data_IF_992970575090
#
_entry.id   IF_992970575090
#
_cell.length_a   1.000
_cell.length_b   1.000
_cell.length_c   1.000
_cell.angle_alpha   90.00
_cell.angle_beta   90.00
_cell.angle_gamma   90.00
#
_symmetry.space_group_name_H-M   'P 1'
#
loop_
_entity.id
_entity.type
_entity.pdbx_description
1 polymer ?
#
# COMPACT_ATOMS: atom_id res chain seq x y z
N UNK A 1 -4.58 -23.23 -4.22
CA UNK A 1 -6.05 -21.86 -4.51
C UNK A 1 -4.51 -20.59 -5.65
N UNK A 2 -5.61 -20.33 -6.50
CA UNK A 2 -4.85 -19.58 -7.38
C UNK A 2 -4.63 -18.18 -6.70
N UNK A 3 -3.41 -17.38 -6.91
CA UNK A 3 -2.67 -16.80 -6.20
C UNK A 3 -3.79 -15.38 -6.43
N UNK A 4 -3.62 -14.25 -5.64
CA UNK A 4 -4.31 -13.19 -5.83
C UNK A 4 -3.18 -11.98 -6.51
N UNK A 5 -1.62 -12.22 -6.18
CA UNK A 5 -0.81 -11.41 -6.79
C UNK A 5 0.46 -12.18 -6.83
N UNK A 6 0.63 -12.90 -7.76
CA UNK A 6 1.78 -13.87 -8.62
C UNK A 6 2.98 -13.08 -8.65
N UNK A 7 4.39 -12.99 -8.48
CA UNK A 7 5.36 -12.34 -8.75
C UNK A 7 6.02 -13.77 -8.98
N UNK A 8 6.84 -13.83 -10.60
CA UNK A 8 7.88 -14.65 -10.84
C UNK A 8 9.17 -14.38 -11.34
N UNK A 9 9.86 -14.57 -10.86
CA UNK A 9 11.38 -14.09 -11.54
C UNK A 9 11.60 -12.66 -11.61
N UNK A 10 11.38 -11.82 -10.49
CA UNK A 10 11.62 -10.40 -10.99
C UNK A 10 13.49 -10.28 -10.42
N UNK A 11 13.49 -9.48 -12.17
CA UNK A 11 15.19 -8.95 -11.81
C UNK A 11 15.46 -7.78 -12.00
N UNK A 12 15.87 -6.82 -11.22
CA UNK A 12 16.24 -5.29 -11.66
C UNK A 12 17.57 -4.94 -10.89
N UNK A 13 18.29 -4.06 -12.40
CA UNK A 13 19.24 -3.52 -12.17
C UNK A 13 19.14 -1.99 -12.11
N UNK A 14 20.21 -1.13 -11.36
CA UNK A 14 20.27 0.09 -11.32
C UNK A 14 21.69 0.28 -11.53
N UNK A 15 21.74 0.43 -12.92
CA UNK A 15 23.30 0.14 -12.91
C UNK A 15 24.13 -0.64 -12.93
N UNK A 16 25.09 -0.73 -11.98
CA UNK A 16 25.68 -1.68 -11.82
C UNK A 16 24.93 -2.28 -10.24
N UNK A 17 24.27 -2.14 -9.82
CA UNK A 17 23.54 -2.21 -8.69
C UNK A 17 22.85 -3.40 -9.34
N UNK A 18 22.57 -4.95 -8.55
CA UNK A 18 21.25 -5.78 -8.66
C UNK A 18 20.64 -5.58 -7.60
N UNK A 19 19.39 -5.00 -7.79
CA UNK A 19 18.48 -4.63 -6.29
C UNK A 19 17.69 -5.83 -6.34
N UNK A 20 17.04 -6.44 -7.41
CA UNK A 20 16.23 -7.98 -7.12
C UNK A 20 17.20 -8.77 -7.95
N UNK A 21 16.68 -9.88 -7.62
CA UNK A 21 17.18 -11.13 -8.02
C UNK A 21 16.74 -12.32 -7.66
N UNK A 22 16.05 -12.87 -8.75
CA UNK A 22 14.67 -14.15 -9.45
C UNK A 22 14.00 -13.72 -8.05
N UNK A 23 13.32 -12.92 -7.48
CA UNK A 23 12.22 -12.54 -6.62
C UNK A 23 10.98 -13.80 -6.87
N UNK A 24 10.89 -14.60 -6.42
CA UNK A 24 9.24 -15.41 -6.61
C UNK A 24 8.72 -15.22 -5.28
N UNK A 25 7.30 -15.08 -5.46
CA UNK A 25 6.03 -15.64 -4.62
C UNK A 25 5.01 -14.53 -4.86
N UNK A 26 3.78 -15.40 -4.43
CA UNK A 26 2.77 -15.09 -3.68
C UNK A 26 1.75 -14.28 -3.00
N UNK A 27 0.70 -13.48 -2.81
CA UNK A 27 0.24 -13.24 -2.52
C UNK A 27 -1.21 -13.92 -2.31
N UNK A 28 -1.68 -14.20 -0.98
CA UNK A 28 -3.43 -14.68 -0.91
C UNK A 28 -4.26 -13.37 -0.80
N UNK A 29 -5.46 -13.51 -1.16
CA UNK A 29 -6.82 -12.82 -1.62
C UNK A 29 -7.46 -13.00 0.33
N UNK A 30 -7.78 -11.49 0.65
CA UNK A 30 -7.84 -11.21 2.03
C UNK A 30 -6.82 -11.70 3.22
N UNK A 31 -5.62 -11.46 3.44
CA UNK A 31 -4.67 -11.93 3.93
C UNK A 31 -3.96 -10.59 4.22
N UNK A 32 -3.44 -10.18 5.08
CA UNK A 32 -1.95 -9.37 5.41
C UNK A 32 -0.54 -10.21 5.23
N UNK A 33 -0.27 -9.70 4.54
CA UNK A 33 1.66 -10.17 3.96
C UNK A 33 2.31 -9.06 4.35
N UNK A 34 3.14 -9.29 5.32
CA UNK A 34 4.24 -8.28 5.46
C UNK A 34 5.71 -8.60 4.64
N UNK A 35 6.48 -7.90 4.18
CA UNK A 35 7.55 -7.87 3.27
C UNK A 35 8.43 -6.83 4.00
N UNK A 36 9.40 -7.65 4.93
CA UNK A 36 10.52 -7.50 5.68
C UNK A 36 11.68 -7.61 4.84
N UNK A 37 12.74 -6.72 5.97
CA UNK A 37 14.58 -6.94 5.64
C UNK A 37 15.12 -5.72 5.99
N UNK A 38 16.23 -6.12 6.05
CA UNK A 38 17.02 -4.41 6.08
C UNK A 38 17.06 -3.57 5.02
N UNK A 39 17.41 -2.04 5.39
CA UNK A 39 17.31 -1.04 4.45
C UNK A 39 18.16 -1.17 3.20
N UNK A 40 17.46 -1.31 2.23
CA UNK A 40 18.34 -1.56 0.93
C UNK A 40 17.96 -2.45 0.06
N UNK A 41 17.19 -4.02 1.21
CA UNK A 41 16.72 -5.24 0.58
C UNK A 41 15.91 -4.79 -0.72
N UNK A 42 15.59 -4.44 -1.09
CA UNK A 42 14.40 -4.14 -1.93
C UNK A 42 13.08 -4.17 -2.53
N UNK A 43 12.49 -3.98 -0.79
CA UNK A 43 11.48 -3.61 -0.60
C UNK A 43 10.92 -2.66 -1.49
N UNK A 44 10.92 -1.39 -1.55
CA UNK A 44 10.51 -0.52 -2.14
C UNK A 44 10.48 -0.46 -3.34
N UNK A 45 11.52 -1.58 -4.24
CA UNK A 45 12.09 -1.60 -5.45
C UNK A 45 10.72 -2.79 -6.28
N UNK A 46 10.22 -3.30 -5.36
CA UNK A 46 9.36 -4.93 -5.49
C UNK A 46 8.15 -3.89 -5.50
N UNK A 47 7.68 -2.52 -4.83
CA UNK A 47 6.72 -1.71 -4.56
C UNK A 47 6.83 -0.81 -5.61
N UNK A 48 7.92 -0.53 -6.44
CA UNK A 48 7.71 0.18 -7.67
C UNK A 48 7.66 -0.12 -8.84
N UNK A 49 7.48 -1.52 -8.40
CA UNK A 49 8.03 -2.98 -10.19
C UNK A 49 6.08 -3.36 -9.98
N UNK A 50 5.66 -3.54 -8.87
CA UNK A 50 4.30 -4.22 -8.65
C UNK A 50 3.18 -3.11 -9.26
N UNK A 51 3.38 -1.22 -9.03
CA UNK A 51 3.04 -0.55 -9.01
C UNK A 51 3.40 0.43 -10.68
N UNK A 52 4.06 -0.34 -11.41
CA UNK A 52 4.40 -0.17 -12.71
C UNK A 52 5.43 1.07 -12.85
N UNK A 53 5.95 1.89 -11.70
CA UNK A 53 6.96 2.85 -11.29
C UNK A 53 8.16 2.88 -12.13
N UNK A 54 8.66 1.45 -12.06
CA UNK A 54 9.48 0.73 -12.40
C UNK A 54 9.34 -0.58 -13.64
N UNK A 55 10.10 -0.92 -14.38
CA UNK A 55 10.03 -1.98 -15.17
C UNK A 55 11.04 -3.20 -15.01
N UNK A 56 10.31 -4.31 -14.74
CA UNK A 56 11.28 -5.41 -14.16
C UNK A 56 12.33 -5.56 -15.66
N UNK A 57 13.39 -5.69 -15.42
CA UNK A 57 14.47 -6.33 -16.59
C UNK A 57 13.79 -7.80 -17.08
N UNK A 58 13.83 -8.74 -15.93
CA UNK A 58 13.35 -9.81 -16.33
C UNK A 58 12.06 -10.20 -15.46
N UNK A 59 11.24 -11.26 -15.87
CA UNK A 59 10.12 -11.59 -14.64
C UNK A 59 9.13 -11.04 -15.33
N UNK A 60 7.72 -11.61 -14.00
CA UNK A 60 6.59 -11.18 -14.71
C UNK A 60 5.88 -10.84 -13.61
N UNK A 61 4.64 -10.18 -13.43
CA UNK A 61 3.84 -10.18 -12.02
C UNK A 61 2.41 -10.05 -12.59
N UNK A 62 1.20 -11.52 -12.21
CA UNK A 62 -0.11 -11.49 -12.41
C UNK A 62 -0.88 -11.12 -11.27
N UNK A 63 -1.66 -10.10 -11.80
CA UNK A 63 -2.67 -10.06 -10.49
C UNK A 63 -3.81 -10.57 -10.92
N UNK A 64 -4.62 -11.61 -10.15
CA UNK A 64 -5.90 -12.39 -10.71
C UNK A 64 -5.44 -12.73 -11.79
N UNK A 65 -6.11 -13.08 -12.61
CA UNK A 65 -5.72 -13.16 -14.20
C UNK A 65 -4.94 -12.58 -15.06
N UNK A 66 -4.62 -11.43 -15.07
CA UNK A 66 -4.04 -10.41 -15.76
C UNK A 66 -2.48 -10.04 -15.39
N UNK A 67 -1.89 -9.88 -16.22
CA UNK A 67 -0.37 -9.80 -16.14
C UNK A 67 -0.31 -8.61 -16.18
N UNK A 68 0.23 -7.79 -15.43
CA UNK A 68 0.38 -6.06 -15.26
C UNK A 68 1.74 -5.81 -15.86
N UNK A 69 2.70 -6.78 -16.47
CA UNK A 69 3.83 -6.20 -17.40
C UNK A 69 3.82 -5.41 -18.17
N UNK A 70 4.57 -4.15 -17.89
CA UNK A 70 4.06 -2.89 -18.98
C UNK A 70 2.92 -2.05 -18.54
N UNK A 71 2.09 -2.19 -17.42
CA UNK A 71 1.25 -1.39 -17.25
C UNK A 71 1.72 -0.04 -16.38
N UNK A 72 0.79 1.01 -17.39
CA UNK A 72 1.36 2.29 -16.54
C UNK A 72 0.76 2.27 -15.08
N UNK A 73 0.85 3.22 -13.93
CA UNK A 73 0.42 3.26 -12.86
C UNK A 73 -1.02 3.31 -12.50
N UNK A 74 -1.44 4.21 -13.90
CA UNK A 74 -2.97 4.86 -13.85
C UNK A 74 -3.57 3.16 -14.20
N UNK A 75 -3.55 2.31 -14.95
CA UNK A 75 -4.11 0.86 -15.22
C UNK A 75 -3.86 0.02 -14.28
N UNK A 76 -2.55 -0.16 -13.17
CA UNK A 76 -2.02 -0.51 -12.01
C UNK A 76 -3.95 -0.45 -11.27
N UNK A 77 -3.68 1.09 -10.82
CA UNK A 77 -4.73 1.67 -9.96
C UNK A 77 -6.38 0.76 -10.60
N UNK A 78 -6.55 1.26 -11.81
CA UNK A 78 -8.20 0.74 -12.30
C UNK A 78 -8.00 -0.87 -12.38
N UNK A 79 -6.97 -1.68 -12.26
CA UNK A 79 -7.09 -3.15 -11.99
C UNK A 79 -7.46 -3.36 -10.45
N UNK A 80 -6.95 -2.53 -9.36
CA UNK A 80 -7.61 -3.15 -8.29
C UNK A 80 -6.26 -2.78 -7.38
N UNK A 81 -5.43 -2.18 -7.63
CA UNK A 81 -3.76 -2.32 -6.83
C UNK A 81 -3.72 -0.43 -6.59
N UNK A 82 -3.66 -0.07 -4.94
CA UNK A 82 -2.67 1.04 -4.70
C UNK A 82 -2.18 1.06 -4.10
N UNK A 83 -1.04 2.28 -3.90
CA UNK A 83 0.06 2.45 -2.42
C UNK A 83 -0.47 3.40 -1.80
N UNK A 84 0.62 3.05 -1.02
CA UNK A 84 1.13 4.65 0.43
C UNK A 84 2.06 5.05 -0.42
N UNK A 85 2.96 6.05 -0.07
CA UNK A 85 4.19 6.56 -0.40
C UNK A 85 5.08 6.80 1.13
N UNK A 86 6.05 6.29 1.45
CA UNK A 86 6.74 6.52 2.27
C UNK A 86 6.77 8.53 3.16
N UNK A 87 7.07 8.80 1.84
CA UNK A 87 6.57 10.55 2.24
C UNK A 87 5.04 10.46 1.67
N UNK A 88 4.47 11.07 2.94
CA UNK A 88 2.71 10.69 2.75
C UNK A 88 2.32 11.74 1.18
N UNK A 89 2.37 12.57 1.12
CA UNK A 89 2.34 12.98 -0.26
C UNK A 89 1.13 13.06 -0.27
N UNK A 90 0.33 13.88 0.80
CA UNK A 90 -0.83 14.68 0.82
C UNK A 90 -0.71 16.62 0.48
N UNK A 91 -1.72 16.54 0.04
CA UNK A 91 -2.06 17.77 -0.17
C UNK A 91 -2.55 19.00 0.94
N UNK A 92 -1.12 19.21 1.71
CA UNK A 92 -1.20 19.91 3.18
C UNK A 92 -2.04 21.29 3.08
N UNK A 93 -2.01 21.70 1.91
CA UNK A 93 -2.98 23.24 2.15
C UNK A 93 -4.70 23.16 1.72
N UNK A 94 -4.98 21.51 1.33
CA UNK A 94 -6.23 21.19 1.44
C UNK A 94 -6.43 20.77 2.82
N UNK A 95 -7.81 20.28 2.41
CA UNK A 95 -8.76 19.48 3.59
C UNK A 95 -8.05 18.34 3.51
N UNK A 96 -8.52 17.51 4.50
CA UNK A 96 -8.95 15.91 4.33
C UNK A 96 -9.91 15.52 3.53
N UNK A 97 -10.92 15.96 3.27
CA UNK A 97 -11.91 16.08 2.46
C UNK A 97 -11.15 15.76 0.94
N UNK A 98 -10.74 17.11 0.49
CA UNK A 98 -10.39 17.33 -0.28
C UNK A 98 -9.18 16.03 -1.00
N UNK A 99 -8.57 15.43 -0.37
CA UNK A 99 -7.17 14.74 -0.31
C UNK A 99 -8.36 13.48 -0.98
N UNK A 100 -8.95 13.21 0.19
CA UNK A 100 -9.84 11.77 -0.12
C UNK A 100 -10.65 11.83 -1.43
N UNK A 101 -11.42 13.15 -1.77
CA UNK A 101 -11.49 13.28 -3.07
C UNK A 101 -10.94 13.00 -4.49
N UNK A 102 -9.73 13.27 -4.31
CA UNK A 102 -8.93 13.53 -5.39
C UNK A 102 -8.34 11.59 -6.05
N UNK A 103 -8.62 10.70 -4.74
CA UNK A 103 -8.38 9.40 -4.73
C UNK A 103 -10.05 9.08 -5.76
N UNK A 104 -10.96 9.72 -5.14
CA UNK A 104 -12.10 8.79 -6.12
C UNK A 104 -12.09 9.80 -7.34
N UNK A 105 -11.41 10.40 -7.74
CA UNK A 105 -11.39 11.04 -9.19
C UNK A 105 -11.13 10.47 -10.19
N UNK A 106 -10.06 9.40 -9.97
CA UNK A 106 -9.15 8.79 -10.96
C UNK A 106 -9.44 7.47 -11.61
N UNK A 107 -10.93 6.77 -11.08
CA UNK A 107 -11.71 5.64 -11.70
C UNK A 107 -12.85 6.35 -12.93
N UNK A 108 -12.97 7.55 -13.02
CA UNK A 108 -13.94 7.68 -13.70
C UNK A 108 -13.33 8.85 -14.71
N UNK A 109 -13.33 8.18 -16.10
CA UNK A 109 -12.63 9.05 -17.05
C UNK A 109 -13.79 10.71 -17.32
N UNK A 110 -13.09 11.35 -16.49
CA UNK A 110 -13.41 12.43 -16.91
C UNK A 110 -12.72 13.05 -18.35
N UNK A 111 -13.46 13.03 -19.39
CA UNK A 111 -13.10 13.90 -20.73
C UNK A 111 -13.60 15.09 -19.67
N UNK A 112 -12.32 16.16 -20.13
CA UNK A 112 -12.91 18.14 -19.55
C UNK A 112 -14.39 18.35 -20.51
N UNK A 113 -14.54 17.88 -21.52
CA UNK A 113 -15.87 18.09 -22.57
C UNK A 113 -16.46 17.54 -21.75
N UNK A 114 -17.03 16.50 -21.27
CA UNK A 114 -18.50 16.35 -20.57
C UNK A 114 -18.74 17.33 -19.65
N UNK A 115 -17.53 17.75 -18.73
CA UNK A 115 -17.92 18.96 -17.89
C UNK A 115 -19.05 20.36 -18.16
N UNK A 116 -18.60 20.65 -19.65
CA UNK A 116 -19.21 21.86 -20.15
C UNK A 116 -20.55 21.84 -20.51
N UNK A 117 -20.63 20.38 -20.78
CA UNK A 117 -22.40 20.02 -21.43
C UNK A 117 -23.55 19.69 -21.06
N UNK A 118 -23.07 19.07 -19.14
CA UNK A 118 -24.15 18.23 -18.21
C UNK A 118 -23.65 19.03 -17.17
N UNK A 119 -24.33 20.31 -16.85
CA UNK A 119 -23.84 20.78 -15.36
C UNK A 119 -24.78 20.15 -14.00
N UNK A 120 -25.64 19.64 -14.51
CA UNK A 120 -26.51 18.89 -13.62
C UNK A 120 -26.03 17.55 -13.45
N UNK A 121 -25.56 16.78 -14.38
CA UNK A 121 -24.76 15.39 -13.64
C UNK A 121 -24.21 15.61 -12.96
N UNK A 122 -23.14 16.65 -13.61
CA UNK A 122 -21.89 17.21 -12.53
C UNK A 122 -21.59 17.81 -11.04
N UNK A 123 -22.92 18.09 -10.92
CA UNK A 123 -23.43 18.56 -9.79
C UNK A 123 -23.62 17.20 -8.94
N UNK A 124 -24.66 16.56 -9.68
CA UNK A 124 -24.54 15.10 -8.86
C UNK A 124 -24.11 14.06 -8.38
N UNK A 125 -22.88 14.15 -9.21
CA UNK A 125 -21.57 13.38 -9.13
C UNK A 125 -20.31 13.91 -8.47
N UNK A 126 -20.14 15.54 -7.96
CA UNK A 126 -19.72 15.64 -7.02
C UNK A 126 -20.21 15.81 -5.45
N UNK A 127 -22.08 15.30 -5.84
CA UNK A 127 -21.99 15.53 -4.30
C UNK A 127 -21.95 13.99 -3.56
N UNK A 128 -21.86 12.79 -4.56
CA UNK A 128 -21.96 11.82 -4.30
C UNK A 128 -20.19 11.39 -4.32
N UNK A 129 -19.77 11.89 -5.14
CA UNK A 129 -18.14 12.10 -4.66
C UNK A 129 -17.99 12.50 -3.03
N UNK A 130 -17.84 13.51 -2.33
CA UNK A 130 -18.43 14.15 -1.07
C UNK A 130 -19.00 13.41 -0.51
N UNK A 131 -19.90 12.26 -0.42
CA UNK A 131 -20.41 11.73 0.19
C UNK A 131 -20.10 10.67 0.29
N UNK A 132 -19.25 10.07 -0.87
CA UNK A 132 -17.90 8.47 -0.45
C UNK A 132 -17.00 8.90 0.19
N UNK A 133 -16.47 10.10 0.00
CA UNK A 133 -14.84 10.76 0.81
C UNK A 133 -15.34 10.68 1.91
N UNK A 134 -16.57 11.64 2.51
CA UNK A 134 -17.31 11.36 3.95
C UNK A 134 -16.77 10.39 4.72
N UNK A 135 -17.67 9.26 3.69
CA UNK A 135 -17.78 7.98 4.42
C UNK A 135 -16.00 7.41 4.95
N UNK A 136 -14.91 7.49 3.22
CA UNK A 136 -13.99 6.83 3.41
C UNK A 136 -13.41 7.50 4.85
N UNK A 137 -13.60 9.10 5.02
CA UNK A 137 -12.80 9.60 6.38
C UNK A 137 -13.69 8.95 7.62
N UNK A 138 -14.51 8.67 7.73
CA UNK A 138 -15.41 8.07 8.97
C UNK A 138 -15.04 6.68 9.36
N UNK A 139 -14.61 5.69 8.13
CA UNK A 139 -13.80 4.38 7.93
C UNK A 139 -13.06 4.50 8.45
N UNK A 140 -12.07 5.13 8.61
CA UNK A 140 -10.80 5.36 8.79
C UNK A 140 -10.64 6.35 10.17
N UNK A 141 -11.23 6.89 10.86
CA UNK A 141 -11.68 7.44 12.14
C UNK A 141 -11.64 8.86 12.09
N UNK A 142 -11.38 9.79 10.81
CA UNK A 142 -11.15 10.68 10.42
C UNK A 142 -12.35 12.13 10.15
N UNK A 143 -13.76 11.76 11.08
CA UNK A 143 -14.94 12.20 10.40
C UNK A 143 -15.08 13.88 11.17
N UNK A 144 -14.71 13.39 11.65
CA UNK A 144 -14.55 14.93 12.61
C UNK A 144 -13.39 15.77 12.49
N UNK A 145 -12.32 15.10 11.45
CA UNK A 145 -11.37 16.37 10.60
C UNK A 145 -11.78 16.54 9.13
N UNK A 146 -12.63 15.95 8.65
CA UNK A 146 -13.12 16.19 7.64
C UNK A 146 -12.32 17.40 6.81
N UNK A 147 -13.09 18.50 7.32
CA UNK A 147 -12.82 19.95 7.07
C UNK A 147 -11.40 20.35 7.13
N UNK A 148 -10.56 19.88 8.56
CA UNK A 148 -9.74 20.51 8.32
C UNK A 148 -8.53 20.23 7.47
N UNK A 149 -7.74 21.38 7.34
CA UNK A 149 -7.14 21.52 6.66
C UNK A 149 -5.34 20.64 7.03
N UNK A 150 -4.77 19.81 6.24
CA UNK A 150 -3.88 18.34 6.38
C UNK A 150 -2.17 19.01 7.35
N UNK A 151 -1.94 20.33 6.97
CA UNK A 151 -1.25 20.54 8.06
C UNK A 151 -1.56 20.72 9.24
N UNK A 152 -2.99 20.59 9.29
CA UNK A 152 -3.46 20.85 11.15
C UNK A 152 -3.63 19.83 11.80
N UNK A 153 -3.30 18.18 10.93
CA UNK A 153 -3.44 17.23 11.36
C UNK A 153 -2.52 16.76 12.02
N UNK A 154 -2.39 15.90 13.38
CA UNK A 154 -1.54 14.97 13.49
C UNK A 154 -0.52 14.22 12.60
N UNK A 155 0.58 13.65 12.66
CA UNK A 155 1.22 12.88 11.98
C UNK A 155 0.82 11.72 11.62
N UNK A 156 -0.28 11.17 13.25
CA UNK A 156 -1.07 9.62 12.81
C UNK A 156 -1.83 10.31 12.17
N UNK A 157 -2.99 11.34 12.33
CA UNK A 157 -3.65 11.72 11.31
C UNK A 157 -3.84 11.38 9.80
N UNK A 158 -2.06 11.86 9.84
CA UNK A 158 -1.93 12.04 8.37
C UNK A 158 -1.93 10.61 7.46
N UNK A 159 -1.37 9.69 8.37
CA UNK A 159 -1.21 8.55 8.15
C UNK A 159 -2.71 7.67 7.69
N UNK A 160 -3.50 8.00 8.83
CA UNK A 160 -4.91 7.46 8.65
C UNK A 160 -5.18 7.96 7.44
N UNK A 161 -4.97 9.48 6.64
CA UNK A 161 -5.64 9.95 5.79
C UNK A 161 -4.44 9.65 4.49
N UNK A 162 -3.52 9.09 4.28
CA UNK A 162 -2.76 8.39 3.49
C UNK A 162 -3.49 6.72 2.98
N UNK A 163 -3.92 6.30 3.86
CA UNK A 163 -4.71 5.23 4.03
C UNK A 163 -6.41 5.31 3.36
N UNK A 164 -7.12 6.67 3.96
CA UNK A 164 -8.02 6.57 3.35
C UNK A 164 -8.01 6.98 1.67
N UNK A 165 -7.04 7.67 1.31
CA UNK A 165 -6.93 8.15 0.19
C UNK A 165 -6.78 7.29 -0.73
N UNK A 166 -6.17 5.87 -0.67
CA UNK A 166 -5.40 4.40 -1.28
C UNK A 166 -7.25 3.75 -1.43
N UNK A 167 -8.15 3.91 -0.29
CA UNK A 167 -9.42 3.21 -0.27
C UNK A 167 -10.37 4.23 -1.08
N UNK A 168 -10.18 4.76 -1.09
CA UNK A 168 -10.85 5.91 -1.90
C UNK A 168 -11.01 5.25 -3.54
N UNK A 169 -9.69 4.98 -3.51
CA UNK A 169 -9.76 4.42 -4.85
C UNK A 169 -10.26 2.84 -5.58
N UNK A 170 -11.24 2.41 -4.46
CA UNK A 170 -11.31 1.15 -4.88
C UNK A 170 -10.82 -0.04 -4.67
N UNK A 171 -9.83 0.41 -4.69
CA UNK A 171 -8.24 -0.81 -4.62
C UNK A 171 -8.87 -2.47 -3.65
N UNK A 172 -8.36 -3.42 -3.92
CA UNK A 172 -8.36 -4.82 -3.84
C UNK A 172 -7.59 -4.89 -2.85
N UNK A 173 -6.29 -4.73 -3.63
CA UNK A 173 -5.26 -4.76 -3.41
C UNK A 173 -4.18 -3.62 -2.26
N UNK A 174 -3.92 -3.31 -1.47
CA UNK A 174 -3.62 -2.47 -0.66
C UNK A 174 -1.56 -2.41 -0.56
N UNK A 175 -0.75 -1.41 -1.40
CA UNK A 175 0.28 -1.29 -0.56
C UNK A 175 0.82 -0.44 0.00
N UNK A 176 1.59 -0.66 1.36
CA UNK A 176 1.33 0.11 2.51
C UNK A 176 2.92 0.10 3.20
N UNK A 177 3.66 1.40 3.01
CA UNK A 177 4.53 2.01 2.99
C UNK A 177 4.82 2.29 4.44
N UNK A 178 5.40 1.73 4.82
CA UNK A 178 5.94 1.56 6.37
C UNK A 178 4.51 2.25 7.14
N UNK A 179 3.40 2.07 7.43
CA UNK A 179 1.71 2.92 7.69
C UNK A 179 2.12 2.93 9.18
N UNK A 180 3.08 2.26 9.88
CA UNK A 180 3.27 2.09 11.39
C UNK A 180 4.85 2.67 11.73
N UNK A 181 5.10 3.18 11.52
CA UNK A 181 6.47 4.18 11.59
C UNK A 181 6.45 5.68 12.18
N UNK A 182 7.10 6.08 12.58
CA UNK A 182 7.26 7.20 13.55
C UNK A 182 5.90 7.69 14.53
N UNK A 183 4.88 6.58 14.60
CA UNK A 183 3.37 6.63 14.95
C UNK A 183 4.06 6.97 17.04
N UNK A 184 3.07 7.41 17.64
CA UNK A 184 2.83 7.63 19.39
C UNK A 184 2.05 5.94 19.57
N UNK A 185 2.07 5.17 21.00
CA UNK A 185 1.32 4.66 21.41
C UNK A 185 0.14 4.29 20.61
N UNK A 186 -0.48 5.43 20.96
CA UNK A 186 -1.72 5.06 20.91
C UNK A 186 -2.59 5.20 19.05
N UNK A 187 -1.77 6.19 18.28
CA UNK A 187 -2.19 6.16 17.10
C UNK A 187 -1.75 5.00 16.18
N UNK A 188 -0.42 4.37 16.47
CA UNK A 188 -0.14 2.88 16.43
C UNK A 188 -1.13 1.70 16.77
N UNK A 189 -1.81 1.76 17.78
CA UNK A 189 -2.81 0.98 18.07
C UNK A 189 -4.42 1.23 16.83
N UNK A 190 -4.66 2.91 16.86
CA UNK A 190 -5.50 3.22 15.52
C UNK A 190 -5.36 1.96 14.36
N UNK A 191 -3.75 2.86 13.75
CA UNK A 191 -3.85 2.48 12.50
C UNK A 191 -3.77 0.53 12.20
N UNK A 192 -3.25 -0.16 13.37
CA UNK A 192 -3.06 -1.44 13.54
C UNK A 192 -4.25 -2.23 13.63
N UNK A 193 -5.45 -1.16 14.29
CA UNK A 193 -6.89 -1.77 14.45
C UNK A 193 -7.56 -1.77 12.92
N UNK A 194 -6.91 -0.54 12.42
CA UNK A 194 -7.20 -0.60 10.84
C UNK A 194 -7.17 -1.16 10.03
N UNK A 195 -6.09 -1.83 9.83
CA UNK A 195 -5.21 -2.73 9.17
C UNK A 195 -6.25 -3.99 9.34
N UNK A 196 -6.36 -4.40 10.38
CA UNK A 196 -7.46 -5.80 11.13
C UNK A 196 -8.67 -5.44 10.53
N UNK A 197 -9.42 -4.56 10.18
CA UNK A 197 -10.67 -4.32 9.94
C UNK A 197 -11.28 -4.39 8.58
N UNK A 198 -9.75 -3.77 7.90
CA UNK A 198 -9.69 -3.93 6.25
C UNK A 198 -9.73 -5.02 5.60
N UNK A 199 -8.42 -5.69 6.61
CA UNK A 199 -8.19 -7.29 6.03
C UNK A 199 -10.15 -8.04 6.44
N UNK A 200 -10.77 -7.81 7.84
CA UNK A 200 -11.61 -8.37 7.94
C UNK A 200 -12.95 -8.13 6.84
N UNK A 201 -12.46 -7.23 6.50
CA UNK A 201 -13.59 -6.56 5.47
C UNK A 201 -13.33 -6.94 3.84
N UNK A 202 -12.37 -7.98 3.56
CA UNK A 202 -11.97 -8.88 2.30
C UNK A 202 -10.43 -8.29 1.76
N UNK A 203 -10.52 -6.90 2.22
CA UNK A 203 -9.15 -6.28 1.68
C UNK A 203 -8.05 -7.18 1.24
N UNK A 204 -7.37 -7.00 0.55
CA UNK A 204 -5.79 -7.89 0.58
C UNK A 204 -4.62 -6.50 1.05
N UNK A 205 -3.84 -7.39 1.93
CA UNK A 205 -2.63 -5.76 2.30
C UNK A 205 -1.82 -6.19 1.93
N UNK A 206 -0.36 -5.93 1.37
CA UNK A 206 1.22 -6.06 1.51
C UNK A 206 1.70 -4.88 2.08
N UNK A 207 2.27 -4.91 2.78
CA UNK A 207 2.46 -4.11 4.59
C UNK A 207 4.06 -4.13 4.35
N UNK A 208 5.12 -2.99 3.97
CA UNK A 208 6.45 -3.03 4.39
C UNK A 208 6.51 -2.30 5.72
N UNK A 209 6.70 -3.23 6.63
CA UNK A 209 7.48 -2.67 8.12
C UNK A 209 8.81 -3.73 8.42
N UNK A 210 9.14 -2.47 9.53
CA UNK A 210 10.44 -3.02 9.99
C UNK A 210 10.53 -3.50 11.29
N UNK A 211 9.37 -2.74 12.08
CA UNK A 211 8.85 -3.02 13.56
C UNK A 211 8.50 -5.02 14.02
N UNK A 212 9.27 -5.89 13.98
CA UNK A 212 8.99 -6.99 14.57
C UNK A 212 7.73 -7.36 15.38
N UNK A 213 7.19 -6.19 16.47
CA UNK A 213 5.94 -6.50 17.26
C UNK A 213 4.61 -6.28 16.27
N UNK A 214 4.87 -4.93 14.79
CA UNK A 214 3.54 -4.79 14.14
C UNK A 214 3.37 -6.13 13.73
N UNK A 215 4.37 -6.64 12.59
CA UNK A 215 4.98 -7.47 12.21
C UNK A 215 3.85 -9.00 12.56
N UNK A 216 4.24 -8.88 13.58
CA UNK A 216 3.71 -10.16 14.68
C UNK A 216 2.82 -10.25 15.18
N UNK A 217 1.92 -8.63 14.99
CA UNK A 217 0.61 -8.89 15.74
C UNK A 217 -0.49 -8.48 14.02
N UNK A 218 -0.01 -8.36 13.13
CA UNK A 218 -1.06 -7.66 11.99
C UNK A 218 -0.80 -9.32 10.81
N UNK A 219 0.63 -9.59 10.70
CA UNK A 219 0.67 -10.51 9.31
C UNK A 219 -0.05 -12.37 9.90
N UNK A 220 -0.07 -12.58 8.51
CA UNK A 220 -0.58 -13.97 8.52
C UNK A 220 0.51 -14.41 8.07
N UNK A 221 1.27 -13.78 7.11
CA UNK A 221 2.44 -14.17 6.13
C UNK A 221 3.76 -12.88 5.89
N UNK A 222 4.71 -13.47 6.18
CA UNK A 222 5.85 -12.89 6.30
C UNK A 222 6.75 -12.92 4.82
N UNK A 223 7.33 -12.21 4.01
CA UNK A 223 8.20 -12.40 3.16
C UNK A 223 9.91 -11.56 3.56
N UNK A 224 10.73 -12.29 3.61
CA UNK A 224 12.00 -12.50 4.09
C UNK A 224 13.03 -11.98 2.82
N UNK A 225 13.07 -10.23 2.91
CA UNK A 225 14.07 -9.68 1.64
C UNK A 225 15.44 -9.50 2.35
N UNK A 226 16.35 -9.90 1.45
CA UNK A 226 17.81 -9.50 1.69
C UNK A 226 18.80 -9.56 0.37
N UNK A 227 19.45 -8.36 0.49
CA UNK A 227 20.14 -7.91 -0.91
C UNK A 227 19.57 -8.47 -2.02
N UNK A 228 18.28 -8.30 -2.66
CA UNK A 228 17.53 -8.49 -3.42
C UNK A 228 16.85 -10.03 -3.75
N UNK A 229 17.37 -10.71 -2.82
CA UNK A 229 16.57 -12.09 -2.86
C UNK A 229 15.32 -12.52 -1.44
N UNK A 230 14.66 -12.74 -1.95
CA UNK A 230 13.75 -13.27 -1.53
C UNK A 230 14.43 -14.83 -0.57
N UNK A 231 14.51 -14.57 1.13
CA UNK A 231 15.45 -15.37 1.82
C UNK A 231 14.10 -16.93 1.91
N UNK A 232 13.65 -15.84 2.55
CA UNK A 232 11.98 -17.08 3.20
C UNK A 232 10.66 -16.52 3.41
N UNK A 233 9.95 -17.25 3.46
CA UNK A 233 8.64 -17.02 3.54
C UNK A 233 7.87 -17.79 4.58
N UNK A 234 7.15 -17.30 5.69
CA UNK A 234 6.25 -18.34 6.47
C UNK A 234 5.51 -17.54 7.13
N UNK A 235 5.12 -17.84 8.58
CA UNK A 235 4.16 -17.19 9.71
C UNK A 235 5.32 -16.39 9.86
N UNK A 236 4.81 -15.31 11.07
CA UNK A 236 5.73 -14.30 11.65
C UNK A 236 6.15 -15.15 12.50
N UNK A 237 5.67 -16.18 13.66
CA UNK A 237 6.75 -16.62 14.39
C UNK A 237 7.76 -17.73 13.40
N UNK A 238 7.78 -18.34 12.86
CA UNK A 238 8.82 -19.01 11.73
C UNK A 238 9.65 -18.06 11.35
N UNK A 239 9.38 -16.88 10.80
CA UNK A 239 10.10 -16.01 10.41
C UNK A 239 11.35 -15.03 11.64
N UNK A 240 10.48 -14.57 12.53
CA UNK A 240 11.04 -14.09 13.64
C UNK A 240 12.05 -14.88 14.57
N UNK A 241 11.88 -16.39 14.69
CA UNK A 241 12.31 -17.26 15.59
C UNK A 241 13.40 -17.61 14.98
N UNK A 242 13.63 -17.64 13.60
CA UNK A 242 15.31 -18.10 12.70
C UNK A 242 15.76 -16.88 12.92
N UNK A 243 17.18 -18.16 13.70
CA UNK A 243 18.35 -17.38 13.92
C UNK A 243 19.44 -16.33 13.13
N UNK A 244 18.99 -17.05 12.42
CA UNK A 244 20.03 -16.68 10.96
C UNK A 244 19.00 -15.01 10.13
N UNK A 245 17.53 -15.43 10.13
CA UNK A 245 16.98 -14.12 9.76
C UNK A 245 17.01 -12.85 10.65
N UNK A 246 17.13 -13.75 12.04
CA UNK A 246 17.40 -12.11 13.42
C UNK A 246 18.98 -11.80 13.11
N UNK A 247 19.92 -12.68 12.83
CA UNK A 247 21.03 -12.18 12.91
C UNK A 247 21.24 -11.36 11.45
N UNK A 248 20.60 -11.16 10.78
CA UNK A 248 20.32 -10.57 9.11
C UNK A 248 19.99 -9.31 9.29
N UNK A 249 18.59 -9.69 10.10
CA UNK A 249 17.52 -8.28 10.33
C UNK A 249 18.48 -7.26 11.46
N UNK A 250 18.60 -7.46 12.71
CA UNK A 250 19.21 -7.22 13.70
C UNK A 250 20.76 -6.40 13.54
N UNK A 251 21.69 -6.83 12.60
CA UNK A 251 22.87 -6.64 12.28
C UNK A 251 23.51 -6.74 13.23
N UNK A 252 23.86 -8.06 13.70
CA UNK A 252 25.09 -8.20 15.00
C UNK A 252 24.94 -7.73 16.11
N UNK A 253 24.40 -6.73 16.24
CA UNK A 253 24.30 -6.11 17.84
C UNK A 253 23.30 -7.04 18.71
N UNK A 254 24.36 -8.51 18.95
CA UNK A 254 23.88 -8.94 20.43
C UNK A 254 25.47 -8.83 21.16
#
# INVERSE_FOLDING_TARGET
MTAFLQVTGLDHRFGGLHALQDCSFAIEQGRITCLVGPNGAGKTTIFNVITGFLQPDEGSIAFRDRTLDQLRPQAIVRAGIARTFQNLRLFTDLTALDNVMIGIAHQFGEEPIGAIFRPLHTARAQKRRRQEALATLDHVGLADRAHDVVRNLSYGEQKLLTVARVLATGAELLLLDEPASGLSAGALDAVMALLRRLQGEGKTLLVVEHNTRVVQQIAEQVLFLHQGHLMAQGTPDQIISDPVLAEIYFGGAL
#
